data_IF_642936827005
#
_entry.id   IF_642936827005
#
_cell.length_a   1.000
_cell.length_b   1.000
_cell.length_c   1.000
_cell.angle_alpha   90.00
_cell.angle_beta   90.00
_cell.angle_gamma   90.00
#
_symmetry.space_group_name_H-M   'P 1'
#
loop_
_entity.id
_entity.type
_entity.pdbx_description
1 polymer ?
#
# COMPACT_ATOMS: atom_id res chain seq x y z
N UNK A 1 1.38 14.43 28.89
CA UNK A 1 2.49 14.20 27.32
C UNK A 1 3.23 12.36 28.35
N UNK A 2 2.72 11.71 27.30
CA UNK A 2 3.06 10.15 27.42
C UNK A 2 2.95 10.00 26.11
N UNK A 3 3.52 10.74 24.86
CA UNK A 3 3.32 10.41 23.09
C UNK A 3 5.35 10.01 23.10
N UNK A 4 6.06 10.28 23.34
CA UNK A 4 7.46 10.04 23.43
C UNK A 4 7.41 8.38 23.48
N UNK A 5 6.75 7.88 24.27
CA UNK A 5 6.97 6.18 24.67
C UNK A 5 6.12 5.16 23.77
N UNK A 6 4.92 5.73 23.04
CA UNK A 6 3.90 5.44 22.56
C UNK A 6 4.56 5.03 21.50
N UNK A 7 5.10 6.07 20.31
CA UNK A 7 6.09 6.38 19.15
C UNK A 7 7.11 5.52 19.43
N UNK A 8 7.88 5.55 20.38
CA UNK A 8 9.19 4.73 20.49
C UNK A 8 8.77 3.35 20.50
N UNK A 9 7.54 2.61 20.96
CA UNK A 9 6.94 1.50 21.00
C UNK A 9 6.79 1.10 19.77
N UNK A 10 6.25 2.63 19.05
CA UNK A 10 5.27 1.97 17.21
C UNK A 10 6.93 1.97 16.39
N UNK A 11 7.33 2.84 16.37
CA UNK A 11 8.95 2.85 15.48
C UNK A 11 9.60 1.49 16.03
N UNK A 12 9.94 0.55 16.89
CA UNK A 12 10.13 -0.92 17.51
C UNK A 12 9.19 -1.52 16.44
N UNK A 13 8.15 -1.54 16.54
CA UNK A 13 6.78 -2.79 16.15
C UNK A 13 7.46 -2.50 14.15
N UNK A 14 7.35 -0.96 14.23
CA UNK A 14 7.85 -1.07 12.47
C UNK A 14 8.39 -1.10 11.83
N UNK A 15 9.91 -1.34 12.53
CA UNK A 15 11.42 -2.23 12.26
C UNK A 15 11.39 -3.25 12.24
N UNK A 16 10.68 -3.87 13.99
CA UNK A 16 10.44 -5.49 14.00
C UNK A 16 9.76 -5.99 12.69
N UNK A 17 8.88 -5.48 12.19
CA UNK A 17 7.73 -5.49 11.06
C UNK A 17 8.99 -5.40 9.51
N UNK A 18 10.05 -4.89 9.34
CA UNK A 18 10.85 -4.68 8.29
C UNK A 18 11.86 -6.10 8.30
N UNK A 19 12.74 -6.00 9.43
CA UNK A 19 13.06 -6.76 9.76
C UNK A 19 12.67 -8.15 9.94
N UNK A 20 11.32 -8.42 10.23
CA UNK A 20 10.68 -10.07 9.52
C UNK A 20 10.61 -10.36 7.88
N UNK A 21 9.99 -8.95 7.20
CA UNK A 21 10.26 -8.93 5.74
C UNK A 21 11.88 -9.41 4.69
N UNK A 22 12.70 -9.21 5.21
CA UNK A 22 14.03 -9.21 4.85
C UNK A 22 14.65 -10.65 5.09
N UNK A 23 14.26 -11.00 6.18
CA UNK A 23 14.51 -12.62 7.31
C UNK A 23 13.61 -13.44 6.04
N UNK A 24 12.98 -13.00 4.73
CA UNK A 24 11.82 -13.76 4.20
C UNK A 24 12.91 -14.20 2.77
N UNK A 25 14.05 -13.02 2.60
CA UNK A 25 15.12 -13.31 1.69
C UNK A 25 16.02 -14.29 2.09
N UNK A 26 16.36 -15.31 1.38
CA UNK A 26 17.71 -16.25 1.41
C UNK A 26 18.78 -15.15 1.06
N UNK A 27 19.87 -15.71 2.01
CA UNK A 27 21.39 -14.93 1.92
C UNK A 27 21.88 -14.58 0.60
N UNK A 28 21.82 -15.66 -0.38
CA UNK A 28 22.23 -15.28 -1.50
C UNK A 28 21.21 -14.63 -2.82
N UNK A 29 20.46 -14.33 -2.03
CA UNK A 29 19.50 -13.24 -3.10
C UNK A 29 19.43 -11.78 -2.69
N UNK A 30 19.93 -11.25 -1.53
CA UNK A 30 19.77 -10.04 -1.26
C UNK A 30 20.52 -8.90 -2.25
N UNK A 31 21.24 -9.37 -3.09
CA UNK A 31 21.60 -8.43 -3.82
C UNK A 31 20.89 -8.68 -5.68
N UNK A 32 19.89 -9.34 -5.46
CA UNK A 32 18.85 -9.45 -6.31
C UNK A 32 18.11 -7.68 -6.36
N UNK A 33 17.32 -7.80 -7.93
CA UNK A 33 16.70 -6.64 -8.48
C UNK A 33 15.26 -7.52 -8.68
N UNK A 34 14.28 -7.44 -7.87
CA UNK A 34 12.70 -8.24 -8.08
C UNK A 34 11.84 -7.40 -9.12
N UNK A 35 12.23 -5.76 -8.97
CA UNK A 35 11.89 -5.31 -10.35
C UNK A 35 12.72 -4.51 -11.16
N UNK A 36 12.18 -4.01 -12.12
CA UNK A 36 13.80 -3.85 -12.89
C UNK A 36 13.96 -2.43 -13.01
N UNK A 37 13.03 -2.01 -12.50
CA UNK A 37 12.90 -0.13 -12.69
C UNK A 37 13.36 0.11 -10.77
N UNK A 38 13.42 -0.99 -9.85
CA UNK A 38 13.62 -0.48 -8.32
C UNK A 38 14.67 -0.69 -8.30
N UNK A 39 15.42 -0.30 -7.09
CA UNK A 39 16.90 -0.75 -6.48
C UNK A 39 16.90 -2.44 -6.10
N UNK A 40 17.98 -2.75 -6.05
CA UNK A 40 17.99 -4.27 -5.64
C UNK A 40 17.71 -4.13 -3.92
N UNK A 41 17.82 -5.42 -3.25
CA UNK A 41 17.26 -5.34 -2.13
C UNK A 41 17.68 -5.12 -1.31
N UNK A 42 19.62 -4.93 -1.03
CA UNK A 42 20.44 -4.65 -0.05
C UNK A 42 20.50 -3.12 -0.08
N UNK A 43 20.14 -2.08 -0.98
CA UNK A 43 19.82 -0.98 -0.85
C UNK A 43 18.72 -0.73 0.37
N UNK A 44 17.52 -1.48 0.19
CA UNK A 44 16.14 -0.87 0.71
C UNK A 44 16.42 -1.50 2.43
N UNK A 45 17.66 -2.74 2.43
CA UNK A 45 18.27 -2.89 4.10
C UNK A 45 18.70 -1.66 4.73
N UNK A 46 19.29 -1.00 3.76
CA UNK A 46 20.31 0.37 4.25
C UNK A 46 19.65 1.61 4.67
N UNK A 47 18.07 1.77 3.68
CA UNK A 47 17.46 2.85 3.32
C UNK A 47 16.42 3.41 3.90
N UNK A 48 16.17 1.96 4.71
CA UNK A 48 15.63 2.75 6.24
C UNK A 48 15.86 3.00 7.18
N UNK A 49 17.05 2.50 7.45
CA UNK A 49 17.94 3.51 8.49
C UNK A 49 18.75 4.60 8.40
N UNK A 50 18.95 4.67 7.16
CA UNK A 50 19.47 6.00 6.68
C UNK A 50 18.48 7.23 6.50
N UNK A 51 17.02 6.93 6.23
CA UNK A 51 16.08 7.37 6.10
C UNK A 51 15.61 8.42 7.57
N UNK A 52 15.39 7.24 8.47
CA UNK A 52 15.76 8.08 9.95
C UNK A 52 16.21 8.82 10.59
N UNK A 53 17.60 8.41 9.96
CA UNK A 53 19.03 8.67 10.42
C UNK A 53 19.08 10.43 9.62
N UNK A 54 19.00 10.31 8.52
CA UNK A 54 18.90 11.90 8.07
C UNK A 54 17.78 12.34 8.17
N UNK A 55 16.67 12.40 8.97
CA UNK A 55 15.59 13.08 8.92
C UNK A 55 15.73 13.57 10.58
N UNK A 56 16.21 12.16 11.55
CA UNK A 56 15.74 12.60 12.84
C UNK A 56 17.55 13.09 13.65
N UNK A 57 18.81 12.87 12.58
CA UNK A 57 20.32 12.93 13.43
C UNK A 57 20.21 14.96 13.95
N UNK A 58 19.83 15.80 12.81
CA UNK A 58 19.82 17.04 12.66
C UNK A 58 19.05 17.82 13.89
N UNK A 59 17.73 17.83 14.06
CA UNK A 59 17.16 17.75 15.69
C UNK A 59 17.48 17.57 16.50
N UNK A 60 17.56 16.37 16.65
CA UNK A 60 18.96 15.62 17.77
C UNK A 60 20.12 16.24 17.98
N UNK A 61 20.71 17.14 17.24
CA UNK A 61 22.18 17.51 17.41
C UNK A 61 23.27 16.20 17.08
N UNK A 62 22.37 15.52 16.30
CA UNK A 62 23.76 14.30 16.05
C UNK A 62 24.60 14.49 15.36
N UNK A 63 26.10 13.81 16.01
CA UNK A 63 26.97 14.11 14.51
C UNK A 63 27.03 13.18 13.55
N UNK A 64 27.49 13.51 11.98
CA UNK A 64 27.29 12.26 11.21
C UNK A 64 28.61 11.64 11.13
N UNK A 65 28.68 9.96 11.30
CA UNK A 65 29.25 9.32 11.04
C UNK A 65 29.65 8.07 10.11
N UNK A 66 29.07 8.53 9.13
CA UNK A 66 29.54 7.55 7.94
C UNK A 66 28.73 8.37 6.37
N UNK A 67 29.02 9.40 5.94
CA UNK A 67 28.63 10.45 5.07
C UNK A 67 28.52 9.92 3.85
N UNK A 68 29.40 8.73 3.42
CA UNK A 68 29.47 7.90 2.43
C UNK A 68 27.97 6.92 2.20
N UNK A 69 27.80 5.89 3.25
CA UNK A 69 26.83 5.21 3.53
C UNK A 69 25.38 6.10 3.49
N UNK A 70 25.12 7.36 4.74
CA UNK A 70 24.24 8.25 4.46
C UNK A 70 23.50 8.55 3.50
N UNK A 71 24.56 9.14 2.31
CA UNK A 71 24.22 9.21 0.97
C UNK A 71 23.48 8.03 0.13
N UNK A 72 24.32 7.31 0.08
CA UNK A 72 24.08 5.94 -0.40
C UNK A 72 23.02 5.18 -0.47
N UNK A 73 22.27 5.29 1.29
CA UNK A 73 21.13 4.56 1.29
C UNK A 73 19.93 5.58 1.11
N UNK A 74 20.57 6.80 1.17
CA UNK A 74 19.35 7.95 1.04
C UNK A 74 19.02 7.91 -0.52
N UNK A 75 20.03 7.70 -1.42
CA UNK A 75 19.21 8.05 -2.79
C UNK A 75 19.66 6.79 -3.58
N UNK A 76 20.12 6.11 -2.89
CA UNK A 76 21.12 4.34 -4.24
C UNK A 76 21.81 5.25 -4.98
N UNK A 77 21.89 4.23 -5.83
CA UNK A 77 22.36 4.12 -7.49
C UNK A 77 21.38 4.20 -8.84
N UNK A 78 20.91 5.99 -8.41
CA UNK A 78 20.28 5.95 -9.41
C UNK A 78 20.51 6.14 -10.65
N UNK A 79 19.54 5.39 -11.81
CA UNK A 79 19.67 5.76 -13.26
C UNK A 79 19.65 7.35 -13.75
N UNK A 80 20.11 8.28 -14.11
CA UNK A 80 19.43 9.15 -15.53
C UNK A 80 17.85 9.43 -15.21
N UNK A 81 17.05 10.10 -15.12
CA UNK A 81 15.75 10.15 -15.46
C UNK A 81 15.42 9.41 -16.69
N UNK A 82 14.06 8.69 -16.59
CA UNK A 82 13.68 7.69 -17.45
C UNK A 82 14.22 6.45 -18.33
N UNK A 83 15.61 6.74 -17.31
CA UNK A 83 16.61 5.08 -18.00
C UNK A 83 16.50 3.96 -16.84
N UNK A 84 16.77 3.11 -17.38
CA UNK A 84 17.12 1.62 -16.48
C UNK A 84 18.14 1.48 -15.36
N UNK A 85 18.09 1.23 -13.92
CA UNK A 85 19.32 0.90 -13.23
C UNK A 85 20.06 -0.04 -13.67
N UNK A 86 21.16 0.22 -13.60
CA UNK A 86 22.45 -0.52 -14.44
C UNK A 86 23.86 -1.07 -13.41
N UNK A 87 23.71 -0.59 -12.49
CA UNK A 87 24.30 -0.79 -11.33
C UNK A 87 24.43 -2.46 -11.29
N UNK A 88 25.54 -3.05 -10.64
CA UNK A 88 25.72 -4.66 -10.66
C UNK A 88 25.81 -5.01 -8.93
N UNK A 89 25.88 -5.95 -8.65
CA UNK A 89 25.81 -6.43 -6.99
C UNK A 89 26.76 -5.88 -6.34
N UNK A 90 28.45 -5.58 -7.11
CA UNK A 90 29.49 -5.46 -6.45
C UNK A 90 29.76 -3.90 -6.16
N UNK A 91 28.89 -2.89 -6.93
CA UNK A 91 28.40 -1.60 -6.92
C UNK A 91 28.18 -1.21 -5.25
N UNK A 92 27.38 -2.50 -4.55
CA UNK A 92 27.13 -2.11 -3.41
C UNK A 92 27.97 -2.50 -2.12
N UNK A 93 27.77 -1.79 -0.87
CA UNK A 93 28.64 -2.62 0.50
C UNK A 93 28.25 -4.28 0.17
N UNK A 94 29.04 -5.10 1.20
CA UNK A 94 28.77 -6.05 1.72
C UNK A 94 28.06 -6.25 2.86
N UNK A 95 26.69 -7.07 2.83
CA UNK A 95 25.64 -6.90 3.66
C UNK A 95 25.75 -6.94 5.24
N UNK A 96 26.98 -7.11 5.56
CA UNK A 96 27.76 -7.29 6.67
C UNK A 96 28.10 -5.56 7.61
N UNK A 97 28.23 -4.85 6.45
CA UNK A 97 28.76 -3.61 6.62
C UNK A 97 27.64 -2.84 6.64
N UNK A 98 26.35 -3.29 5.78
CA UNK A 98 25.08 -2.80 5.55
C UNK A 98 24.40 -2.71 7.27
N UNK A 99 24.50 -3.80 7.52
CA UNK A 99 24.22 -4.54 9.03
C UNK A 99 24.29 -3.47 10.20
N UNK A 100 25.87 -3.50 10.01
CA UNK A 100 26.55 -2.35 11.25
C UNK A 100 26.57 -1.07 11.11
N UNK A 101 26.17 -0.59 9.99
CA UNK A 101 25.40 0.76 9.50
C UNK A 101 24.17 0.95 10.27
N UNK A 102 23.45 -0.41 9.75
CA UNK A 102 22.19 -0.16 10.96
C UNK A 102 22.05 -0.02 12.39
N UNK A 103 22.72 -1.36 12.69
CA UNK A 103 23.22 -1.35 14.21
C UNK A 103 23.54 0.03 14.44
N UNK A 104 24.45 0.65 14.08
CA UNK A 104 25.11 2.01 14.75
C UNK A 104 23.90 3.17 14.58
N UNK A 105 23.17 3.23 13.46
CA UNK A 105 22.08 3.61 13.59
C UNK A 105 21.22 3.96 14.45
N UNK A 106 20.62 2.73 14.68
CA UNK A 106 19.74 2.53 15.83
C UNK A 106 20.41 2.44 17.08
N UNK A 107 21.15 2.12 17.50
CA UNK A 107 22.10 2.64 18.50
C UNK A 107 22.07 4.14 19.14
N UNK A 108 22.06 5.04 18.03
CA UNK A 108 22.53 6.61 18.58
C UNK A 108 21.30 6.66 18.19
N UNK A 109 20.16 6.68 17.57
CA UNK A 109 18.72 7.07 17.99
C UNK A 109 17.89 6.96 18.71
N UNK A 110 17.99 5.58 19.28
CA UNK A 110 17.34 5.00 20.15
C UNK A 110 17.96 5.68 21.50
N UNK A 111 19.28 6.45 21.80
CA UNK A 111 19.27 7.21 22.73
C UNK A 111 18.84 8.23 22.82
N UNK A 112 18.44 8.91 22.42
CA UNK A 112 18.16 10.34 21.88
C UNK A 112 16.39 10.95 21.31
N UNK A 113 15.87 9.35 21.11
CA UNK A 113 14.31 9.41 20.59
C UNK A 113 13.05 9.93 21.52
N UNK A 114 14.02 10.68 22.45
CA UNK A 114 12.06 10.75 23.83
C UNK A 114 12.67 12.60 23.70
N UNK A 115 13.95 13.06 23.06
CA UNK A 115 13.93 14.09 22.45
C UNK A 115 13.41 14.64 21.44
N UNK A 116 13.14 13.79 20.10
CA UNK A 116 12.60 13.56 18.81
C UNK A 116 11.35 14.35 18.59
N UNK A 117 11.24 15.31 17.85
CA UNK A 117 10.03 16.46 17.19
C UNK A 117 9.02 14.79 16.94
N UNK A 118 7.71 14.92 17.57
CA UNK A 118 6.42 13.64 17.01
C UNK A 118 6.36 13.65 15.89
N UNK A 119 6.07 15.04 15.12
CA UNK A 119 5.57 14.63 13.40
C UNK A 119 6.85 13.84 12.76
N UNK A 120 8.07 14.21 13.34
CA UNK A 120 9.14 13.39 12.26
C UNK A 120 9.25 12.05 12.98
N UNK A 121 8.57 11.56 13.92
CA UNK A 121 8.77 10.32 14.49
C UNK A 121 7.46 9.32 13.74
N UNK A 122 6.96 10.42 13.82
CA UNK A 122 5.44 9.61 12.76
C UNK A 122 5.81 9.43 11.32
N UNK A 123 6.43 10.09 10.68
CA UNK A 123 7.15 10.26 9.39
C UNK A 123 8.03 8.62 9.50
N UNK A 124 9.27 8.74 10.59
CA UNK A 124 9.70 7.40 10.47
C UNK A 124 9.33 6.56 10.39
N UNK A 125 7.89 6.55 11.54
CA UNK A 125 7.43 5.31 11.19
C UNK A 125 6.42 4.82 10.31
N UNK A 126 5.82 5.82 9.49
CA UNK A 126 5.26 5.56 8.54
C UNK A 126 5.57 5.14 7.46
N UNK A 127 6.83 6.47 7.05
CA UNK A 127 7.65 5.92 5.73
C UNK A 127 8.07 3.92 5.72
N UNK A 128 8.45 3.70 6.89
CA UNK A 128 9.05 2.72 7.11
C UNK A 128 7.57 1.51 7.49
N UNK A 129 6.34 2.08 7.22
CA UNK A 129 5.64 1.37 7.22
C UNK A 129 4.78 0.93 5.27
N UNK A 130 5.10 1.98 4.65
CA UNK A 130 4.26 2.24 3.64
C UNK A 130 6.08 1.69 2.58
N UNK A 131 7.01 1.52 3.34
CA UNK A 131 8.09 0.13 2.62
C UNK A 131 7.76 -0.98 2.73
N UNK A 132 7.29 -1.63 4.45
CA UNK A 132 7.26 -3.11 4.65
C UNK A 132 6.04 -3.58 3.42
N UNK A 133 5.18 -2.33 3.14
CA UNK A 133 4.22 -2.97 1.75
C UNK A 133 5.07 -3.07 0.49
N UNK A 134 5.69 -1.92 0.28
CA UNK A 134 6.29 -2.09 -1.26
C UNK A 134 7.86 -3.33 -1.26
N UNK A 135 8.18 -3.69 0.08
CA UNK A 135 8.82 -4.93 -0.40
C UNK A 135 8.03 -6.17 -0.10
N UNK A 136 6.68 -5.96 -0.03
CA UNK A 136 5.67 -7.40 0.08
C UNK A 136 5.84 -7.57 -1.61
N UNK A 137 5.28 -6.19 -2.30
CA UNK A 137 5.26 -6.85 -3.20
C UNK A 137 6.18 -7.03 -4.18
N UNK A 138 7.42 -6.41 -3.91
CA UNK A 138 8.96 -6.42 -4.45
C UNK A 138 9.24 -7.84 -4.41
N UNK A 139 8.95 -8.52 -2.95
CA UNK A 139 9.68 -9.72 -2.77
C UNK A 139 8.84 -10.68 -3.34
N UNK A 140 7.56 -10.42 -3.98
CA UNK A 140 6.91 -11.56 -4.33
C UNK A 140 6.94 -11.72 -6.09
N UNK A 141 7.76 -10.89 -6.59
CA UNK A 141 8.48 -11.28 -7.77
C UNK A 141 9.90 -11.52 -7.85
N UNK A 142 10.39 -11.59 -6.70
CA UNK A 142 11.51 -13.10 -6.55
C UNK A 142 10.68 -14.64 -7.02
N UNK A 143 11.89 -15.28 -7.37
CA UNK A 143 11.49 -17.21 -7.73
C UNK A 143 11.33 -17.44 -6.13
N UNK A 144 10.42 -18.19 -6.00
CA UNK A 144 9.85 -19.16 -4.76
C UNK A 144 11.71 -19.49 -4.47
N UNK A 145 12.07 -19.79 -5.10
CA UNK A 145 13.73 -20.36 -4.41
C UNK A 145 14.73 -19.55 -3.77
N UNK A 146 14.11 -18.14 -3.91
CA UNK A 146 15.06 -17.17 -3.56
C UNK A 146 14.65 -16.47 -2.25
N UNK A 147 13.47 -16.96 -1.48
CA UNK A 147 12.61 -17.13 -0.33
C UNK A 147 12.70 -18.11 0.54
N UNK A 148 12.40 -17.41 1.71
CA UNK A 148 12.04 -18.78 2.63
C UNK A 148 10.50 -19.07 3.01
N UNK A 149 10.01 -19.62 2.66
CA UNK A 149 8.69 -19.96 2.86
C UNK A 149 8.05 -20.33 3.98
N UNK A 150 7.26 -19.79 4.64
CA UNK A 150 6.36 -20.11 6.06
C UNK A 150 5.36 -21.48 5.55
N UNK A 151 5.53 -22.02 7.01
CA UNK A 151 4.23 -23.24 6.67
C UNK A 151 2.69 -22.90 5.39
N UNK A 152 2.54 -22.98 4.68
CA UNK A 152 0.99 -22.42 4.17
C UNK A 152 0.54 -23.43 3.77
N UNK A 153 -1.03 -23.51 4.22
CA UNK A 153 -2.01 -24.19 3.62
C UNK A 153 -2.73 -23.33 2.35
N UNK A 154 -2.60 -24.16 0.86
CA UNK A 154 -3.45 -22.86 0.23
C UNK A 154 -4.98 -22.83 0.85
N UNK A 155 -5.58 -21.51 0.65
CA UNK A 155 -6.81 -21.72 0.61
C UNK A 155 -7.84 -22.62 -0.31
N UNK A 156 -8.67 -22.71 0.54
CA UNK A 156 -9.61 -23.53 -0.53
C UNK A 156 -10.22 -22.33 -1.23
N UNK A 157 -10.57 -22.52 -2.41
CA UNK A 157 -10.97 -22.03 -3.76
C UNK A 157 -13.11 -22.43 -4.10
N UNK A 158 -13.46 -21.18 -3.73
CA UNK A 158 -15.43 -21.29 -3.92
C UNK A 158 -15.20 -20.51 -5.38
N UNK A 159 -16.88 -20.67 -5.37
CA UNK A 159 -17.70 -19.74 -6.46
C UNK A 159 -17.37 -18.13 -6.32
N UNK A 160 -17.58 -17.35 -7.26
CA UNK A 160 -17.56 -15.76 -6.84
C UNK A 160 -18.94 -15.69 -6.42
N UNK A 161 -19.32 -14.73 -5.62
CA UNK A 161 -20.58 -14.81 -4.50
C UNK A 161 -21.44 -14.15 -6.03
N UNK A 162 -22.61 -13.92 -6.21
CA UNK A 162 -23.81 -13.27 -7.18
C UNK A 162 -23.39 -11.93 -7.05
N UNK A 163 -23.09 -11.24 -8.63
CA UNK A 163 -22.91 -10.22 -8.18
C UNK A 163 -23.72 -8.51 -7.65
N UNK A 164 -23.37 -7.95 -7.24
CA UNK A 164 -24.36 -6.78 -6.20
C UNK A 164 -24.32 -6.13 -6.57
N UNK A 165 -24.85 -4.75 -6.50
CA UNK A 165 -24.86 -3.48 -6.29
C UNK A 165 -25.91 -2.72 -5.61
N UNK A 166 -25.13 -2.25 -5.02
CA UNK A 166 -25.68 -0.87 -3.54
C UNK A 166 -25.72 0.16 -3.97
N UNK A 167 -27.01 0.74 -3.74
CA UNK A 167 -27.41 2.12 -3.72
C UNK A 167 -26.81 3.13 -3.24
N UNK A 168 -26.37 3.98 -3.13
CA UNK A 168 -25.42 5.14 -2.28
C UNK A 168 -26.44 6.55 -2.57
N UNK A 169 -26.65 7.09 -1.94
CA UNK A 169 -27.74 8.20 -1.74
C UNK A 169 -26.81 9.63 -2.41
N UNK A 170 -27.15 10.00 -3.03
CA UNK A 170 -26.50 11.78 -3.08
C UNK A 170 -26.15 12.05 -1.83
N UNK A 171 -24.90 13.17 -1.32
CA UNK A 171 -24.89 13.73 -0.45
C UNK A 171 -23.27 13.87 -0.28
N UNK A 172 -22.86 14.47 0.94
CA UNK A 172 -21.12 14.77 0.52
C UNK A 172 -20.15 13.94 0.95
N UNK A 173 -18.84 13.89 0.28
CA UNK A 173 -17.74 12.74 0.64
C UNK A 173 -16.86 14.18 1.18
N UNK A 174 -16.35 13.84 2.45
CA UNK A 174 -15.22 14.71 3.25
C UNK A 174 -14.29 13.70 2.69
N UNK A 175 -13.41 14.39 2.02
CA UNK A 175 -11.87 14.03 1.17
C UNK A 175 -10.91 14.78 2.29
N UNK A 176 -9.84 13.80 2.73
CA UNK A 176 -8.45 14.56 3.38
C UNK A 176 -8.73 15.12 4.82
N UNK A 177 -7.78 15.97 5.47
CA UNK A 177 -8.31 15.81 7.23
C UNK A 177 -7.76 17.47 7.17
N UNK A 178 -8.28 18.02 8.36
CA UNK A 178 -8.31 19.31 9.67
C UNK A 178 -6.49 19.28 10.17
N UNK A 179 -6.16 20.31 10.03
CA UNK A 179 -5.01 20.67 10.25
C UNK A 179 -5.08 20.61 11.80
N UNK A 180 -4.19 20.13 12.28
CA UNK A 180 -3.70 19.89 14.33
C UNK A 180 -4.93 18.57 14.69
N UNK A 181 -5.39 17.96 13.54
CA UNK A 181 -6.18 16.45 14.23
C UNK A 181 -5.16 15.17 14.05
N UNK A 182 -4.36 15.17 14.53
CA UNK A 182 -3.25 14.49 14.58
C UNK A 182 -2.08 14.36 13.24
N UNK A 183 -1.52 12.98 12.73
CA UNK A 183 -0.62 13.60 12.03
C UNK A 183 -1.48 12.82 10.62
N UNK A 184 -0.84 13.57 9.94
CA UNK A 184 -1.19 12.96 8.12
C UNK A 184 -0.14 13.01 7.79
N UNK A 185 0.22 12.69 6.15
CA UNK A 185 1.11 13.22 5.04
C UNK A 185 0.31 14.92 4.25
N UNK A 186 1.44 15.05 3.68
CA UNK A 186 1.15 16.62 3.25
C UNK A 186 -0.37 16.42 2.26
N UNK A 187 -0.17 15.55 1.15
CA UNK A 187 -1.14 14.91 0.66
C UNK A 187 -2.86 15.27 1.40
N UNK A 188 -2.28 14.54 2.67
CA UNK A 188 -4.00 14.70 3.43
C UNK A 188 -4.54 15.73 3.47
N UNK A 189 -3.94 17.10 3.53
CA UNK A 189 -4.47 18.42 3.86
C UNK A 189 -4.64 19.13 2.61
N UNK A 190 -5.40 20.10 2.33
CA UNK A 190 -6.86 19.95 3.87
C UNK A 190 -7.92 19.36 3.38
N UNK A 191 -9.13 19.78 4.32
CA UNK A 191 -10.32 19.09 4.20
C UNK A 191 -11.62 19.77 3.23
N UNK A 192 -11.40 18.47 2.40
CA UNK A 192 -12.51 19.38 0.74
C UNK A 192 -13.87 18.40 1.47
N UNK A 193 -14.61 19.00 1.54
CA UNK A 193 -16.66 18.79 0.96
C UNK A 193 -16.35 18.93 -0.20
N UNK A 194 -16.87 17.67 -0.81
CA UNK A 194 -17.57 17.35 -2.51
C UNK A 194 -18.77 16.96 -2.18
N UNK A 195 -19.51 17.50 -2.81
CA UNK A 195 -21.42 17.10 -3.13
C UNK A 195 -20.98 16.08 -4.03
N UNK A 196 -21.26 14.65 -3.89
CA UNK A 196 -21.47 13.45 -4.68
C UNK A 196 -22.79 13.30 -5.21
N UNK A 197 -23.41 13.14 -6.03
CA UNK A 197 -24.39 12.62 -7.03
C UNK A 197 -24.90 11.02 -6.71
N UNK A 198 -25.89 10.69 -6.41
CA UNK A 198 -26.45 9.61 -6.20
C UNK A 198 -25.69 8.41 -6.80
N UNK A 199 -25.41 7.27 -7.22
CA UNK A 199 -24.55 6.02 -7.62
C UNK A 199 -24.75 4.93 -7.18
N UNK A 200 -24.83 3.68 -7.72
CA UNK A 200 -24.65 2.35 -7.22
C UNK A 200 -23.05 2.12 -7.56
N UNK A 201 -22.98 1.03 -6.24
CA UNK A 201 -21.39 0.56 -5.90
C UNK A 201 -21.68 -1.20 -6.05
N UNK A 202 -20.73 -1.87 -6.76
CA UNK A 202 -20.55 -3.18 -6.57
C UNK A 202 -20.18 -3.52 -5.00
N UNK A 203 -21.23 -4.72 -4.83
CA UNK A 203 -20.99 -4.81 -2.94
C UNK A 203 -19.41 -5.34 -2.57
N UNK A 204 -18.91 -5.99 -3.64
CA UNK A 204 -17.82 -6.32 -3.90
C UNK A 204 -16.38 -6.12 -4.71
N UNK A 205 -15.21 -6.50 -4.19
CA UNK A 205 -14.03 -6.15 -5.23
C UNK A 205 -14.47 -7.34 -6.47
N UNK A 206 -14.41 -6.47 -7.69
CA UNK A 206 -13.97 -7.76 -8.97
C UNK A 206 -13.26 -8.70 -8.63
N UNK A 207 -14.06 -10.22 -8.40
CA UNK A 207 -13.12 -11.51 -8.21
C UNK A 207 -12.86 -11.95 -9.41
N UNK A 208 -11.18 -12.82 -9.03
CA UNK A 208 -10.72 -13.70 -10.10
C UNK A 208 -11.65 -14.31 -11.14
N UNK A 209 -12.79 -14.91 -10.69
CA UNK A 209 -14.17 -15.73 -11.42
C UNK A 209 -14.11 -14.31 -12.54
N UNK A 210 -15.10 -13.66 -11.83
CA UNK A 210 -15.59 -12.43 -12.81
C UNK A 210 -14.73 -12.01 -13.73
N UNK A 211 -13.19 -11.78 -13.17
CA UNK A 211 -12.50 -11.40 -14.51
C UNK A 211 -12.15 -12.33 -15.52
N UNK A 212 -11.66 -13.56 -15.26
CA UNK A 212 -11.72 -14.99 -16.22
C UNK A 212 -12.46 -14.66 -16.96
N UNK A 213 -13.38 -14.25 -17.11
CA UNK A 213 -15.04 -14.45 -18.42
C UNK A 213 -14.19 -12.99 -19.36
N UNK A 214 -13.63 -12.17 -18.40
CA UNK A 214 -13.06 -10.90 -19.52
C UNK A 214 -11.73 -11.74 -20.21
N UNK A 215 -10.81 -12.11 -19.59
CA UNK A 215 -9.41 -13.05 -20.13
C UNK A 215 -10.04 -14.14 -21.37
N UNK A 216 -11.36 -15.00 -20.90
CA UNK A 216 -12.15 -15.16 -22.02
C UNK A 216 -12.30 -15.15 -23.56
N UNK A 217 -12.99 -13.79 -23.04
CA UNK A 217 -12.92 -12.92 -24.17
C UNK A 217 -12.29 -12.30 -24.88
N UNK A 218 -10.91 -12.60 -24.35
CA UNK A 218 -9.69 -12.18 -25.33
C UNK A 218 -8.72 -10.77 -24.62
N UNK A 219 -9.24 -10.63 -23.39
CA UNK A 219 -8.48 -9.66 -22.53
C UNK A 219 -6.76 -10.61 -22.18
N UNK A 220 -5.99 -9.52 -22.17
CA UNK A 220 -4.85 -9.98 -21.31
C UNK A 220 -4.99 -10.38 -20.24
N UNK A 221 -4.44 -11.47 -19.53
CA UNK A 221 -4.49 -11.92 -17.81
C UNK A 221 -3.86 -11.03 -16.73
N UNK A 222 -3.96 -10.66 -15.94
CA UNK A 222 -3.18 -10.02 -14.84
C UNK A 222 -1.92 -10.47 -14.23
N UNK A 223 -0.94 -9.79 -14.22
CA UNK A 223 0.20 -9.94 -13.71
C UNK A 223 0.64 -11.01 -12.74
N UNK A 224 -0.68 -11.28 -11.73
CA UNK A 224 -0.21 -12.48 -10.73
C UNK A 224 -0.93 -13.82 -11.45
N UNK A 225 -1.31 -14.02 -12.27
CA UNK A 225 -1.61 -15.12 -13.19
C UNK A 225 -0.52 -15.71 -14.03
N UNK A 226 -0.85 -17.28 -14.04
CA UNK A 226 0.34 -17.89 -14.61
C UNK A 226 -0.83 -19.15 -15.48
N UNK A 227 0.00 -19.34 -16.70
CA UNK A 227 -0.96 -20.53 -16.85
C UNK A 227 -0.04 -22.08 -16.78
N UNK A 228 -0.81 -23.40 -15.99
CA UNK A 228 -0.57 -24.27 -16.13
C UNK A 228 -1.13 -25.41 -16.44
N UNK A 229 -0.56 -26.22 -17.54
CA UNK A 229 -1.51 -27.43 -18.01
C UNK A 229 -2.65 -26.91 -18.54
N UNK A 230 -3.00 -25.98 -19.07
CA UNK A 230 -4.11 -25.31 -19.83
C UNK A 230 -4.65 -24.21 -18.60
N UNK A 231 -4.88 -24.71 -17.85
CA UNK A 231 -5.38 -24.02 -16.64
C UNK A 231 -4.69 -22.41 -15.71
N UNK A 232 -6.09 -21.40 -15.38
CA UNK A 232 -5.10 -20.44 -14.51
C UNK A 232 -5.03 -20.47 -13.46
N UNK A 233 -3.72 -20.46 -12.77
CA UNK A 233 -3.23 -20.36 -11.29
C UNK A 233 -2.58 -19.17 -10.96
N UNK A 234 -2.66 -18.75 -9.83
CA UNK A 234 -2.70 -17.89 -8.65
C UNK A 234 -0.51 -18.00 -8.33
N UNK A 235 -0.07 -17.14 -8.91
CA UNK A 235 1.49 -16.71 -8.20
C UNK A 235 1.19 -16.42 -7.00
N UNK A 236 1.30 -17.21 -6.59
CA UNK A 236 1.45 -16.51 -4.75
C UNK A 236 2.92 -16.00 -4.63
N UNK A 237 3.15 -15.15 -2.97
CA UNK A 237 4.23 -14.61 -2.84
C UNK A 237 5.53 -16.07 -2.56
N UNK A 238 4.77 -17.67 -1.94
CA UNK A 238 5.72 -18.76 -2.02
C UNK A 238 5.65 -19.69 -2.75
N UNK A 239 4.54 -19.44 -3.55
CA UNK A 239 4.31 -20.56 -4.90
C UNK A 239 2.69 -20.34 -5.47
N UNK A 240 2.43 -21.25 -6.14
CA UNK A 240 1.79 -21.59 -7.49
C UNK A 240 0.08 -21.85 -6.68
N UNK A 241 -0.68 -21.42 -6.81
CA UNK A 241 -1.89 -21.91 -6.01
C UNK A 241 -3.19 -22.18 -7.73
N UNK A 242 -4.35 -23.13 -7.81
CA UNK A 242 -5.40 -22.84 -8.38
C UNK A 242 -5.90 -21.73 -8.27
N UNK A 243 -6.15 -20.54 -9.22
CA UNK A 243 -6.58 -19.18 -9.42
C UNK A 243 -7.83 -19.38 -8.37
N UNK A 244 -7.38 -18.31 -7.23
CA UNK A 244 -9.02 -18.55 -6.14
C UNK A 244 -10.23 -17.76 -6.52
N UNK A 245 -11.25 -18.04 -7.50
CA UNK A 245 -11.52 -17.40 -7.99
C UNK A 245 -12.71 -16.52 -7.31
N UNK A 246 -12.89 -17.10 -5.57
CA UNK A 246 -13.62 -15.90 -4.93
C UNK A 246 -12.88 -14.71 -4.48
N UNK A 247 -11.64 -14.61 -4.83
CA UNK A 247 -10.37 -13.90 -4.21
C UNK A 247 -10.96 -12.47 -5.25
N UNK A 248 -10.62 -11.17 -4.44
CA UNK A 248 -10.00 -9.57 -5.44
C UNK A 248 -9.16 -10.35 -6.52
N UNK A 249 -9.52 -10.17 -7.73
CA UNK A 249 -8.30 -9.75 -9.16
C UNK A 249 -7.22 -8.46 -8.58
N UNK A 250 -6.05 -8.53 -8.59
CA UNK A 250 -5.34 -7.61 -8.76
C UNK A 250 -5.19 -7.07 -9.93
N UNK A 251 -4.91 -5.51 -10.32
CA UNK A 251 -4.72 -5.68 -11.80
C UNK A 251 -4.28 -4.01 -11.86
N UNK A 252 -3.57 -3.33 -13.17
CA UNK A 252 -3.29 -2.58 -13.08
C UNK A 252 -4.53 -1.36 -13.20
N UNK A 253 -4.62 -0.18 -13.03
CA UNK A 253 -5.77 1.09 -13.44
C UNK A 253 -6.31 0.84 -15.08
N UNK A 254 -5.39 0.26 -15.63
CA UNK A 254 -5.98 0.39 -17.24
C UNK A 254 -6.38 -1.14 -17.75
N UNK A 255 -6.41 -2.08 -16.93
CA UNK A 255 -6.79 -2.89 -16.73
C UNK A 255 -8.26 -3.04 -15.91
N UNK A 256 -8.19 -2.14 -15.23
CA UNK A 256 -9.76 -2.36 -14.36
C UNK A 256 -10.20 -1.27 -14.97
N UNK A 257 -9.78 -0.43 -16.10
CA UNK A 257 -10.57 0.15 -16.83
C UNK A 257 -11.63 -0.25 -17.93
N UNK A 258 -10.44 -0.94 -18.27
CA UNK A 258 -11.08 -1.58 -19.76
C UNK A 258 -11.96 -2.55 -19.23
N UNK A 259 -12.00 -3.54 -18.25
CA UNK A 259 -12.94 -4.43 -17.80
C UNK A 259 -14.28 -3.34 -16.82
N UNK A 260 -14.23 -1.99 -16.65
CA UNK A 260 -14.92 -1.24 -16.50
C UNK A 260 -15.72 -1.24 -17.61
N UNK A 261 -15.06 -1.11 -18.56
CA UNK A 261 -15.75 -0.21 -20.47
C UNK A 261 -16.31 -1.73 -20.48
N UNK A 262 -16.06 -2.72 -20.52
CA UNK A 262 -16.28 -4.08 -20.99
C UNK A 262 -17.91 -4.06 -20.21
N UNK A 263 -17.76 -4.02 -19.35
CA UNK A 263 -19.22 -4.62 -18.46
C UNK A 263 -20.17 -3.57 -18.92
N UNK A 264 -20.01 -2.31 -19.21
CA UNK A 264 -20.71 -1.44 -19.15
C UNK A 264 -21.21 -0.45 -17.81
N UNK A 265 -19.92 0.03 -17.01
CA UNK A 265 -19.62 0.51 -16.11
C UNK A 265 -18.67 1.08 -15.79
N UNK A 266 -18.06 2.05 -14.58
CA UNK A 266 -16.65 2.77 -14.31
C UNK A 266 -16.52 2.54 -13.11
N UNK A 267 -15.34 3.13 -13.10
CA UNK A 267 -14.08 3.05 -11.62
C UNK A 267 -15.03 4.12 -11.10
N UNK A 268 -15.24 4.10 -9.94
CA UNK A 268 -15.51 4.76 -8.68
C UNK A 268 -14.53 5.80 -8.56
N UNK A 269 -15.01 7.02 -8.73
CA UNK A 269 -14.02 8.30 -7.88
C UNK A 269 -13.50 8.00 -6.74
N UNK A 270 -12.70 9.16 -6.37
CA UNK A 270 -12.30 9.56 -4.75
C UNK A 270 -13.26 9.29 -3.75
N UNK A 271 -14.45 10.51 -4.32
CA UNK A 271 -15.55 11.15 -3.95
C UNK A 271 -16.48 9.84 -3.37
N UNK A 272 -16.90 9.36 -4.31
CA UNK A 272 -17.62 7.94 -4.64
C UNK A 272 -17.31 7.27 -3.54
N UNK A 273 -16.03 6.65 -3.54
CA UNK A 273 -15.54 5.46 -2.60
C UNK A 273 -15.64 6.20 -1.21
N UNK A 274 -14.61 7.57 -0.72
CA UNK A 274 -15.17 7.88 0.44
C UNK A 274 -16.94 7.59 0.71
N UNK A 275 -17.50 8.05 -0.18
CA UNK A 275 -19.27 7.87 0.39
C UNK A 275 -19.57 6.94 0.28
N UNK A 276 -19.00 5.85 -0.23
CA UNK A 276 -19.69 4.19 -0.36
C UNK A 276 -19.02 3.44 1.14
N UNK A 277 -17.63 4.33 2.00
CA UNK A 277 -17.08 3.69 2.62
C UNK A 277 -17.64 4.61 3.92
N UNK A 278 -17.46 5.37 4.22
CA UNK A 278 -17.48 6.51 5.46
C UNK A 278 -18.82 6.85 5.70
N UNK A 279 -19.56 7.08 4.94
CA UNK A 279 -20.92 8.12 5.00
C UNK A 279 -21.98 7.03 5.77
N UNK A 280 -22.65 7.46 6.39
CA UNK A 280 -23.83 6.61 7.37
C UNK A 280 -25.61 7.19 6.05
N UNK A 281 -26.48 6.69 6.32
CA UNK A 281 -27.48 6.64 5.36
C UNK A 281 -28.66 7.86 6.41
N UNK A 282 -27.87 8.33 7.57
CA UNK A 282 -28.53 9.50 7.97
C UNK A 282 -27.55 10.90 7.80
N UNK A 283 -26.72 10.73 7.05
CA UNK A 283 -26.08 11.50 6.45
C UNK A 283 -24.33 12.18 7.17
N UNK A 284 -24.28 11.26 8.19
CA UNK A 284 -23.44 11.65 9.18
C UNK A 284 -22.05 10.38 8.14
N UNK A 285 -20.59 10.70 9.39
CA UNK A 285 -19.76 10.18 8.55
C UNK A 285 -18.78 9.47 9.47
N UNK A 286 -17.67 8.16 9.29
CA UNK A 286 -17.48 7.92 10.07
C UNK A 286 -15.60 7.48 9.84
N UNK A 287 -15.15 7.25 10.98
CA UNK A 287 -13.43 6.91 10.53
C UNK A 287 -13.61 5.56 9.53
N UNK A 288 -13.84 5.13 9.96
CA UNK A 288 -13.97 3.01 9.03
C UNK A 288 -15.21 3.06 8.94
N UNK A 289 -15.12 2.53 7.56
CA UNK A 289 -16.80 1.67 6.99
C UNK A 289 -17.13 1.32 8.47
N UNK A 290 -16.39 -0.19 9.08
CA UNK A 290 -17.31 -0.14 10.14
C UNK A 290 -17.87 0.46 11.49
N UNK A 291 -17.25 1.44 11.79
CA UNK A 291 -17.55 2.22 12.71
C UNK A 291 -16.34 3.49 13.27
N UNK A 292 -16.64 3.06 14.52
CA UNK A 292 -15.70 3.99 15.38
C UNK A 292 -14.65 3.30 16.05
N UNK A 293 -14.65 1.83 15.93
CA UNK A 293 -13.62 0.94 16.02
C UNK A 293 -12.34 1.04 15.25
N UNK A 294 -11.30 0.92 16.38
CA UNK A 294 -9.97 0.73 15.27
C UNK A 294 -9.97 -0.24 14.61
N UNK A 295 -9.00 -0.35 13.51
CA UNK A 295 -8.33 -1.53 12.42
C UNK A 295 -8.14 -2.46 13.48
N UNK A 296 -9.23 -3.76 13.34
CA UNK A 296 -8.32 -4.92 14.11
C UNK A 296 -8.87 -6.25 13.43
N UNK A 297 -8.78 -7.13 13.71
CA UNK A 297 -9.31 -8.83 13.56
C UNK A 297 -10.27 -8.80 13.26
N UNK A 298 -11.11 -9.27 11.96
CA UNK A 298 -12.17 -9.61 11.58
C UNK A 298 -12.98 -8.32 10.80
N UNK A 299 -12.49 -7.10 10.40
CA UNK A 299 -12.61 -6.18 9.96
C UNK A 299 -11.78 -6.01 8.96
N UNK A 300 -10.98 -6.55 8.25
CA UNK A 300 -10.44 -6.54 6.84
C UNK A 300 -9.03 -7.84 6.78
N UNK A 301 -8.91 -8.17 5.53
CA UNK A 301 -7.71 -8.49 5.45
C UNK A 301 -6.22 -7.29 5.34
N UNK A 302 -5.90 -7.27 6.09
CA UNK A 302 -4.61 -5.86 6.34
C UNK A 302 -3.57 -6.28 7.32
N UNK A 303 -2.93 -5.00 7.82
CA UNK A 303 -1.63 -5.10 8.84
C UNK A 303 -1.06 -6.27 9.09
N UNK A 304 -0.35 -7.11 7.94
CA UNK A 304 0.36 -8.09 7.47
C UNK A 304 -0.16 -9.48 8.05
N UNK A 305 -1.51 -9.19 7.85
CA UNK A 305 -1.98 -10.75 8.72
C UNK A 305 -2.32 -12.07 7.68
N UNK A 306 -2.24 -11.48 6.32
CA UNK A 306 -1.85 -12.77 5.24
C UNK A 306 -0.94 -12.37 3.91
N UNK A 307 -0.66 -13.29 3.49
CA UNK A 307 0.76 -13.05 1.93
C UNK A 307 -0.27 -12.36 0.57
N UNK A 308 -1.67 -13.80 0.85
CA UNK A 308 -2.29 -13.65 -0.24
C UNK A 308 -3.71 -12.96 -0.13
N UNK A 309 -4.50 -13.05 -1.46
CA UNK A 309 -6.28 -12.12 -1.00
C UNK A 309 -6.88 -13.46 -0.68
N UNK A 310 -7.75 -12.86 0.61
CA UNK A 310 -8.55 -13.20 1.09
C UNK A 310 -10.08 -13.63 0.37
N UNK A 311 -10.91 -14.29 0.26
CA UNK A 311 -12.14 -14.75 -0.89
C UNK A 311 -13.15 -12.94 -0.19
N UNK A 312 -13.75 -12.28 -1.14
CA UNK A 312 -14.08 -11.23 -0.98
C UNK A 312 -15.28 -11.04 -0.09
N UNK A 313 -15.78 -12.35 0.33
CA UNK A 313 -16.99 -12.48 1.69
C UNK A 313 -16.23 -12.59 3.06
N UNK A 314 -15.14 -12.99 3.26
CA UNK A 314 -14.42 -13.09 4.53
C UNK A 314 -14.79 -12.26 5.88
N UNK A 315 -14.66 -11.41 5.63
CA UNK A 315 -14.57 -10.44 6.60
C UNK A 315 -15.96 -8.83 6.46
N UNK A 316 -17.11 -9.54 6.82
CA UNK A 316 -18.27 -9.33 7.29
C UNK A 316 -18.25 -7.87 8.19
N UNK A 317 -17.61 -8.51 9.00
CA UNK A 317 -17.65 -7.51 10.30
C UNK A 317 -16.54 -6.05 9.86
N UNK A 318 -16.37 -5.59 8.88
CA UNK A 318 -16.17 -4.32 7.60
C UNK A 318 -16.71 -3.95 6.76
N UNK A 319 -18.08 -4.43 6.41
CA UNK A 319 -19.18 -3.70 6.06
C UNK A 319 -19.30 -2.21 6.21
N UNK A 320 -19.04 -1.62 4.81
CA UNK A 320 -19.55 -0.08 5.41
C UNK A 320 -21.28 -0.28 6.31
N UNK A 321 -21.70 0.76 6.13
CA UNK A 321 -22.86 1.47 6.64
C UNK A 321 -24.04 1.10 6.12
N UNK A 322 -23.81 1.32 4.26
CA UNK A 322 -24.69 0.96 3.33
C UNK A 322 -24.45 -0.60 2.87
N UNK A 323 -23.41 -1.99 3.38
CA UNK A 323 -23.18 -2.78 3.56
C UNK A 323 -22.05 -3.54 2.17
N UNK A 324 -21.39 -2.15 1.71
CA UNK A 324 -20.46 -2.35 1.05
C UNK A 324 -19.28 -3.32 1.28
N UNK A 325 -18.93 -4.17 0.99
CA UNK A 325 -17.58 -5.03 1.71
C UNK A 325 -16.39 -4.93 1.53
N UNK A 326 -15.75 -5.24 2.33
CA UNK A 326 -14.18 -4.95 2.40
C UNK A 326 -13.67 -3.54 1.30
N UNK A 327 -14.10 -2.21 1.75
CA UNK A 327 -13.66 -1.38 1.43
C UNK A 327 -12.58 -0.98 1.84
N UNK A 328 -11.97 -1.57 3.17
CA UNK A 328 -10.77 -1.70 3.63
C UNK A 328 -10.02 -3.00 3.70
N UNK A 329 -8.69 -3.30 3.47
CA UNK A 329 -7.94 -4.65 3.13
C UNK A 329 -8.12 -5.07 1.99
N UNK A 330 -7.50 -6.29 1.56
CA UNK A 330 -7.49 -7.61 1.06
C UNK A 330 -7.30 -7.16 -0.77
N UNK A 331 -6.56 -5.35 -0.49
CA UNK A 331 -6.43 -5.00 -1.88
C UNK A 331 -6.88 -3.82 -2.08
N UNK A 332 -6.10 -3.19 -2.74
CA UNK A 332 -6.50 -1.28 -2.84
C UNK A 332 -7.32 -1.48 -3.98
N UNK A 333 -8.45 -0.17 -3.95
CA UNK A 333 -8.82 -0.11 -5.10
C UNK A 333 -8.52 0.81 -5.62
N UNK A 334 -8.40 0.75 -6.95
CA UNK A 334 -7.81 2.04 -8.33
C UNK A 334 -9.86 2.78 -8.48
N UNK A 335 -9.09 4.19 -8.97
CA UNK A 335 -10.26 5.00 -8.76
C UNK A 335 -9.81 5.57 -10.00
N UNK A 336 -10.92 6.05 -10.66
CA UNK A 336 -10.57 7.41 -12.04
C UNK A 336 -10.36 8.53 -11.35
N UNK A 337 -9.41 8.64 -10.74
CA UNK A 337 -9.09 10.26 -9.89
C UNK A 337 -7.90 10.10 -9.96
N UNK A 338 -7.44 11.29 -11.06
CA UNK A 338 -6.27 11.58 -10.85
C UNK A 338 -5.47 11.95 -9.68
N UNK A 339 -4.19 11.44 -9.48
CA UNK A 339 -3.56 12.61 -8.05
C UNK A 339 -3.39 13.41 -8.42
N UNK A 340 -3.85 14.45 -7.27
CA UNK A 340 -3.81 15.70 -7.67
C UNK A 340 -3.95 16.48 -5.77
N UNK A 341 -2.95 17.48 -5.61
CA UNK A 341 -3.38 18.30 -4.86
C UNK A 341 -4.71 19.05 -4.20
N UNK A 342 -5.20 18.94 -2.78
CA UNK A 342 -6.06 19.20 -1.98
C UNK A 342 -5.84 21.08 -2.17
N UNK A 343 -6.92 21.84 -2.20
CA UNK A 343 -7.15 23.41 -1.86
C UNK A 343 -6.10 23.84 -0.99
N UNK A 344 -4.91 24.59 -0.83
CA UNK A 344 -4.20 24.86 -0.12
C UNK A 344 -2.83 24.50 0.71
N UNK A 345 -2.84 23.07 -0.36
CA UNK A 345 -1.67 22.05 -0.34
C UNK A 345 -0.57 22.64 -0.29
N UNK A 346 0.81 22.68 0.81
CA UNK A 346 1.73 23.01 1.19
C UNK A 346 2.59 21.42 1.29
N UNK A 347 3.84 21.73 0.66
CA UNK A 347 4.55 20.36 0.82
C UNK A 347 4.95 20.16 2.56
N UNK A 348 5.32 19.34 2.83
CA UNK A 348 6.37 19.19 3.65
C UNK A 348 8.23 19.85 3.73
N UNK A 349 8.48 20.74 4.92
CA UNK A 349 10.03 21.33 4.48
C UNK A 349 10.86 20.41 4.41
N UNK A 350 10.60 19.51 5.51
CA UNK A 350 11.67 18.85 5.22
C UNK A 350 11.85 16.88 4.41
N UNK A 351 10.00 17.35 3.76
CA UNK A 351 10.19 15.89 2.62
C UNK A 351 9.39 16.71 1.83
N UNK A 352 10.30 17.42 0.92
CA UNK A 352 9.33 18.19 -0.03
C UNK A 352 8.71 17.77 -1.81
N UNK A 353 9.71 16.52 -1.80
CA UNK A 353 9.42 15.50 -2.62
C UNK A 353 8.12 14.46 -2.62
N UNK A 354 8.06 14.34 -1.13
CA UNK A 354 6.84 13.44 -0.76
C UNK A 354 5.86 13.00 -2.04
N UNK A 355 5.05 14.07 -2.15
CA UNK A 355 3.50 14.12 -3.04
C UNK A 355 3.57 14.38 -4.62
N UNK A 356 4.01 16.42 -3.69
CA UNK A 356 4.47 17.07 -4.67
C UNK A 356 4.74 16.32 -5.89
N UNK A 357 6.06 15.74 -6.62
CA UNK A 357 6.12 15.59 -7.54
C UNK A 357 5.69 14.07 -8.61
N UNK A 358 4.23 13.73 -7.64
CA UNK A 358 3.35 12.93 -8.68
C UNK A 358 1.99 13.69 -9.01
N UNK A 359 1.80 15.09 -8.77
CA UNK A 359 0.87 15.82 -9.02
C UNK A 359 1.40 15.82 -10.68
N UNK A 360 1.68 15.11 -11.30
CA UNK A 360 1.40 15.02 -12.93
C UNK A 360 0.85 14.91 -14.09
N UNK A 361 -0.66 14.16 -13.28
CA UNK A 361 -1.97 13.84 -14.16
C UNK A 361 -1.59 12.46 -14.87
N UNK A 362 0.07 11.52 -14.31
CA UNK A 362 -0.25 10.43 -14.78
C UNK A 362 -0.19 9.66 -13.92
N UNK A 363 -0.87 9.36 -12.37
CA UNK A 363 -0.99 8.94 -10.97
C UNK A 363 -2.50 9.07 -10.96
N UNK A 364 -3.03 7.48 -10.23
CA UNK A 364 -4.11 7.98 -9.93
C UNK A 364 -4.03 7.32 -8.72
N UNK A 365 -5.46 7.53 -7.91
CA UNK A 365 -5.71 7.71 -6.47
C UNK A 365 -6.08 6.17 -6.17
N UNK A 366 -5.33 5.61 -5.32
CA UNK A 366 -5.45 4.30 -4.86
C UNK A 366 -6.30 4.36 -3.42
N UNK A 367 -7.34 3.61 -2.79
CA UNK A 367 -8.24 3.72 -1.36
C UNK A 367 -8.05 2.40 -0.98
N UNK A 368 -8.34 2.24 0.17
CA UNK A 368 -8.58 1.23 1.17
C UNK A 368 -7.36 0.47 1.99
N UNK A 369 -6.47 -0.10 1.13
CA UNK A 369 -5.29 -1.34 1.58
C UNK A 369 -5.11 -2.61 1.09
N UNK A 370 -4.32 -3.13 1.10
CA UNK A 370 -4.18 -4.28 0.75
C UNK A 370 -3.57 -5.47 2.25
N UNK A 371 -3.55 -6.62 2.28
CA UNK A 371 -2.96 -7.50 3.20
C UNK A 371 -1.93 -7.51 3.68
N UNK A 372 -0.93 -6.56 3.23
CA UNK A 372 0.46 -5.43 3.47
C UNK A 372 0.20 -4.24 3.91
N UNK A 373 -1.07 -3.76 4.24
CA UNK A 373 -1.05 -2.30 4.48
C UNK A 373 -1.08 -2.19 6.04
N UNK A 374 -0.28 -1.51 6.91
CA UNK A 374 0.11 -1.64 8.29
C UNK A 374 -1.41 -0.81 8.67
N UNK A 375 -2.00 -1.12 9.95
CA UNK A 375 -3.37 -0.24 10.47
C UNK A 375 -3.17 0.67 10.70
N UNK A 376 -2.15 1.18 10.84
CA UNK A 376 -2.15 2.85 11.04
C UNK A 376 -1.73 3.46 9.58
N UNK A 377 -1.89 3.12 8.43
CA UNK A 377 -2.04 4.01 7.55
C UNK A 377 -3.51 3.71 6.99
N UNK A 378 -4.19 3.03 7.51
CA UNK A 378 -5.90 2.57 6.99
C UNK A 378 -7.14 3.85 7.22
N UNK A 379 -6.39 5.12 7.87
CA UNK A 379 -7.04 6.28 8.10
C UNK A 379 -7.76 6.56 6.79
N UNK A 380 -9.41 7.37 7.34
CA UNK A 380 -9.82 7.95 6.21
C UNK A 380 -9.15 8.72 5.27
N UNK A 381 -8.28 10.25 5.20
CA UNK A 381 -7.58 10.51 4.64
C UNK A 381 -6.29 10.15 4.13
N UNK A 382 -5.81 8.74 4.66
CA UNK A 382 -4.98 8.50 3.43
C UNK A 382 -5.25 8.38 1.82
N UNK A 383 -3.89 8.87 1.29
CA UNK A 383 -4.21 8.68 -0.09
C UNK A 383 -2.64 7.74 -0.41
N UNK A 384 -2.92 6.62 -1.15
CA UNK A 384 -1.87 5.72 -2.02
C UNK A 384 -2.39 6.24 -3.90
N UNK A 385 -0.97 6.23 -4.70
CA UNK A 385 -1.03 6.73 -6.17
C UNK A 385 -0.23 6.16 -6.79
N UNK A 386 -0.51 5.54 -7.92
CA UNK A 386 0.59 4.37 -8.69
C UNK A 386 0.23 4.86 -10.40
N UNK A 387 1.09 4.86 -11.22
CA UNK A 387 0.70 5.16 -12.80
C UNK A 387 -0.07 4.19 -13.42
N UNK A 388 -0.75 3.98 -13.66
CA UNK A 388 -1.99 2.91 -14.48
C UNK A 388 -1.48 2.03 -15.21
N UNK A 389 -0.22 1.83 -15.52
CA UNK A 389 0.23 0.43 -15.87
C UNK A 389 1.04 -0.12 -14.93
N UNK A 390 1.14 0.31 -13.89
CA UNK A 390 1.97 -0.44 -12.80
C UNK A 390 1.43 -1.63 -12.11
N UNK A 391 2.04 -2.59 -12.58
CA UNK A 391 1.05 -4.26 -12.48
C UNK A 391 1.64 -4.92 -10.69
N UNK A 392 2.53 -4.40 -10.53
CA UNK A 392 2.97 -4.61 -9.16
C UNK A 392 2.47 -4.72 -7.66
N UNK A 393 1.59 -3.81 -7.19
CA UNK A 393 0.76 -3.23 -6.48
C UNK A 393 -0.30 -4.45 -5.98
N UNK A 394 -0.85 -4.46 -5.03
CA UNK A 394 -1.96 -5.15 -4.48
C UNK A 394 -2.80 -4.69 -4.77
N UNK A 395 -3.74 -4.09 -5.81
CA UNK A 395 -4.55 -3.47 -6.02
C UNK A 395 -5.95 -3.66 -6.92
N UNK A 396 -7.16 -3.88 -6.91
CA UNK A 396 -8.50 -4.29 -7.29
C UNK A 396 -9.13 -3.14 -7.31
N UNK A 397 -10.38 -3.47 -7.83
CA UNK A 397 -11.39 -2.53 -8.35
C UNK A 397 -12.55 -3.32 -7.91
N UNK A 398 -13.45 -1.82 -8.12
CA UNK A 398 -14.78 -2.59 -7.94
C UNK A 398 -15.56 -1.64 -8.95
N UNK A 399 -16.70 -1.31 -9.30
CA UNK A 399 -17.67 -0.74 -10.51
C UNK A 399 -18.87 0.16 -9.94
N UNK A 400 -18.94 1.15 -10.46
CA UNK A 400 -19.99 2.01 -10.48
C UNK A 400 -20.71 2.17 -11.48
N UNK A 401 -22.64 2.72 -11.23
CA UNK A 401 -23.20 2.85 -12.16
C UNK A 401 -23.74 4.65 -11.54
N UNK A 402 -23.54 5.38 -12.55
CA UNK A 402 -24.13 6.43 -12.25
C UNK A 402 -25.91 6.74 -12.52
#
# INVERSE_FOLDING_TARGET
MPAPTALRTALAVARANTDALFGVVRPGSLYERPIAERHRIVFYIGHLEAFDWNLLREPLGLEVFHPSLDRLFAFGIDPPVGQMPRDQPSDWPLIGETRAYNERVRERLDAELDRAPEQLLHVAIEHRLMHAETFAYMLHNLPPGAKTAPPTSPAASAEPPAARMIEIPAGTATLGRRSGNGFGWDNEFHECALPTPAFAISKYKVTNGEYLNFVRGGAAPPHFWIRRQGAWHYRGMFGEAPLPLDAPVWVTEREAEAYARWAGKSLPTEAQFHRAAYATPDGGERPYPWGDEPPGPGRGNFDFASWDPAPVTATPGGDSAFGVSQLIGNGWEWTSTPFAPFPGFEPFPFYPGYSANFFDGAHYVIKGGSPRTAAPLLRRSFRNWFRPDYPYVYAGFRLVEN
#
